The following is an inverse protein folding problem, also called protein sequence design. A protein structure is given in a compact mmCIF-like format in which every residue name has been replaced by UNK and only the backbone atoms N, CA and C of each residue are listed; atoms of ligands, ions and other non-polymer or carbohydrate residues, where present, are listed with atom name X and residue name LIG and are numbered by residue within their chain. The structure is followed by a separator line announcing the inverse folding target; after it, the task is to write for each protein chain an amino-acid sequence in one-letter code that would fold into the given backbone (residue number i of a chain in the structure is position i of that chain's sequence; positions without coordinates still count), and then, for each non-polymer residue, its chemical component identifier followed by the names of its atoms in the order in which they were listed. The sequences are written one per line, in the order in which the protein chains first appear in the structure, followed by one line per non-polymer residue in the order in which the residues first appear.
data_IF_990934566009
#
_entry.id   IF_990934566009
#
_cell.length_a   1.000
_cell.length_b   1.000
_cell.length_c   1.000
_cell.angle_alpha   90.00
_cell.angle_beta   90.00
_cell.angle_gamma   90.00
#
_symmetry.space_group_name_H-M   'P 1'
#
loop_
_entity.id
_entity.type
_entity.pdbx_description
1 polymer ?
#
# COMPACT_ATOMS: atom_id res chain seq x y z
N UNK A 1 -15.70 3.14 12.40
CA UNK A 1 -14.79 3.25 11.43
C UNK A 1 -14.03 2.20 11.10
N UNK A 2 -13.31 1.57 12.06
CA UNK A 2 -12.74 0.67 11.38
C UNK A 2 -13.26 -1.11 10.86
N UNK A 3 -12.99 -1.35 10.02
CA UNK A 3 -13.75 -2.58 9.85
C UNK A 3 -12.79 -3.87 10.19
N UNK A 4 -13.01 -4.96 10.94
CA UNK A 4 -11.82 -5.93 11.09
C UNK A 4 -11.44 -6.58 10.11
N UNK A 5 -10.29 -7.16 9.80
CA UNK A 5 -9.59 -7.66 8.18
C UNK A 5 -9.41 -9.28 9.41
N UNK A 6 -9.11 -9.20 10.52
CA UNK A 6 -8.52 -9.92 11.43
C UNK A 6 -8.47 -9.64 13.01
N UNK A 7 -8.08 -10.49 14.23
CA UNK A 7 -7.70 -10.26 15.16
C UNK A 7 -7.31 -9.01 15.69
N UNK A 8 -6.45 -8.13 14.54
CA UNK A 8 -5.24 -7.68 15.20
C UNK A 8 -5.06 -6.30 13.83
N UNK A 9 -5.84 -6.82 12.75
CA UNK A 9 -5.28 -5.96 11.66
C UNK A 9 -7.08 -5.61 11.02
N UNK A 10 -7.24 -4.26 11.10
CA UNK A 10 -8.35 -3.31 10.69
C UNK A 10 -7.96 -2.84 8.89
N UNK A 11 -8.99 -2.21 8.76
CA UNK A 11 -9.09 -1.70 7.18
C UNK A 11 -10.37 -0.42 7.65
N UNK A 12 -9.81 0.82 6.81
CA UNK A 12 -10.84 1.89 7.12
C UNK A 12 -10.49 2.28 5.74
N UNK A 13 -11.67 3.12 5.06
CA UNK A 13 -11.18 4.45 4.26
C UNK A 13 -11.97 5.40 3.55
N UNK A 14 -11.95 6.28 2.54
CA UNK A 14 -12.13 7.27 2.36
C UNK A 14 -12.05 7.68 0.69
N UNK A 15 -13.34 8.00 0.31
CA UNK A 15 -13.49 8.45 -1.14
C UNK A 15 -12.29 9.54 -1.40
N UNK A 16 -11.48 9.28 -2.51
CA UNK A 16 -10.96 9.74 -2.80
C UNK A 16 -11.46 11.22 -3.75
N UNK A 17 -11.09 12.22 -3.31
CA UNK A 17 -11.60 13.67 -3.64
C UNK A 17 -11.30 14.04 -5.39
N UNK A 18 -10.29 13.45 -5.79
CA UNK A 18 -9.69 13.66 -7.56
C UNK A 18 -10.62 12.57 -8.43
N UNK A 19 -10.41 11.32 -7.65
CA UNK A 19 -11.28 10.09 -8.34
C UNK A 19 -12.22 9.71 -8.17
N UNK A 20 -13.20 8.83 -8.52
CA UNK A 20 -14.69 8.34 -8.08
C UNK A 20 -14.06 6.76 -7.20
N UNK A 21 -12.93 6.71 -6.34
CA UNK A 21 -13.08 5.31 -5.77
C UNK A 21 -12.46 5.40 -4.40
N UNK A 22 -12.41 4.68 -4.02
CA UNK A 22 -12.01 4.55 -2.16
C UNK A 22 -10.79 4.27 -1.74
N UNK A 23 -10.32 5.13 -1.29
CA UNK A 23 -8.51 4.79 -0.68
C UNK A 23 -8.90 3.90 0.40
N UNK A 24 -8.18 2.97 0.84
CA UNK A 24 -7.66 2.36 1.89
C UNK A 24 -6.87 2.32 2.59
N UNK A 25 -6.57 2.49 3.95
CA UNK A 25 -5.41 1.91 4.76
C UNK A 25 -5.48 0.79 5.62
N UNK A 26 -4.75 0.57 6.38
CA UNK A 26 -4.46 -0.67 7.07
C UNK A 26 -3.72 -0.45 8.45
N UNK A 27 -4.44 -1.00 9.56
CA UNK A 27 -3.86 -0.94 10.77
C UNK A 27 -3.77 -2.15 11.47
N UNK A 28 -2.37 -2.25 12.04
CA UNK A 28 -2.09 -3.08 12.69
C UNK A 28 -1.47 -2.86 14.07
N UNK A 29 -2.12 -3.41 14.78
CA UNK A 29 -1.94 -3.92 16.41
C UNK A 29 -0.97 -4.64 17.15
N UNK A 30 0.09 -4.77 17.47
CA UNK A 30 0.83 -5.95 18.42
C UNK A 30 1.36 -5.08 19.22
N UNK A 31 0.97 -5.76 20.92
CA UNK A 31 1.12 -5.14 22.01
C UNK A 31 1.10 -4.00 22.19
N UNK A 32 0.03 -3.46 22.28
CA UNK A 32 -0.43 -1.94 22.51
C UNK A 32 0.08 -0.72 21.50
N UNK A 33 1.00 -1.79 20.44
CA UNK A 33 1.81 -0.44 19.28
C UNK A 33 1.03 -0.97 18.24
N UNK A 34 0.67 0.22 17.08
CA UNK A 34 -0.33 0.30 16.33
C UNK A 34 0.59 1.12 14.90
N UNK A 35 0.60 0.08 13.53
CA UNK A 35 1.65 0.70 12.42
C UNK A 35 0.19 0.57 11.09
N UNK A 36 0.27 1.90 11.11
CA UNK A 36 -0.48 2.36 9.75
C UNK A 36 0.46 2.14 8.48
N UNK A 37 -0.60 1.60 7.68
CA UNK A 37 -0.04 1.21 6.20
C UNK A 37 -1.08 1.89 5.25
N UNK A 38 -0.12 2.91 4.43
CA UNK A 38 -1.14 3.90 3.53
C UNK A 38 -2.47 4.42 3.81
N UNK A 39 -2.07 5.00 5.23
CA UNK A 39 -3.36 5.47 5.95
C UNK A 39 -3.67 6.88 5.14
N UNK A 40 -5.44 6.57 4.33
CA UNK A 40 -5.78 7.88 4.61
C UNK A 40 -6.34 8.46 5.96
N UNK A 41 -6.59 10.00 5.51
CA UNK A 41 -7.25 10.75 7.03
C UNK A 41 -8.30 10.91 6.74
N UNK A 42 -9.21 10.50 7.50
CA UNK A 42 -10.66 10.94 8.31
C UNK A 42 -10.95 11.32 9.64
N UNK A 43 -11.98 12.32 9.55
CA UNK A 43 -11.99 12.65 11.38
C UNK A 43 -12.39 11.78 12.23
N UNK A 44 -11.57 11.92 13.50
CA UNK A 44 -11.63 11.14 14.29
C UNK A 44 -10.61 9.46 14.16
N UNK A 45 -9.87 9.55 13.56
CA UNK A 45 -9.09 8.45 12.75
C UNK A 45 -7.74 8.07 14.57
N UNK A 46 -7.38 9.52 14.81
CA UNK A 46 -6.39 9.20 15.63
C UNK A 46 -6.79 8.82 17.51
N UNK A 47 -8.31 9.45 17.50
CA UNK A 47 -9.01 9.08 18.64
C UNK A 47 -8.91 7.79 18.63
N UNK A 48 -9.58 6.91 17.24
CA UNK A 48 -9.32 5.35 17.63
C UNK A 48 -8.14 4.82 17.56
N UNK A 49 -7.29 5.23 16.50
CA UNK A 49 -5.86 4.49 16.76
C UNK A 49 -5.56 4.42 18.81
N UNK A 50 -5.97 5.60 19.11
CA UNK A 50 -5.45 5.84 20.76
C UNK A 50 -6.40 4.69 21.59
N UNK A 51 -7.31 4.49 21.38
CA UNK A 51 -8.19 3.15 22.10
C UNK A 51 -7.54 1.96 21.90
N UNK A 52 -6.97 1.63 20.99
CA UNK A 52 -6.35 0.62 20.19
C UNK A 52 -4.74 -0.06 20.93
N UNK A 53 -4.27 1.37 20.50
CA UNK A 53 -2.66 1.63 21.29
C UNK A 53 -1.67 2.94 20.81
N UNK A 54 -0.68 2.86 21.03
CA UNK A 54 0.32 4.25 20.72
C UNK A 54 0.52 3.89 19.08
N UNK A 55 0.44 4.59 18.64
CA UNK A 55 1.10 4.79 17.08
C UNK A 55 2.50 4.77 17.15
N UNK A 56 3.28 4.01 16.53
CA UNK A 56 4.19 4.09 16.28
C UNK A 56 4.97 4.62 15.05
N UNK A 57 4.32 4.23 13.99
CA UNK A 57 4.65 4.39 12.21
C UNK A 57 3.92 4.63 11.46
N UNK A 58 4.24 5.27 10.75
CA UNK A 58 3.51 5.40 9.18
C UNK A 58 4.38 4.81 8.35
N UNK A 59 3.48 4.14 7.44
CA UNK A 59 4.23 3.29 6.39
C UNK A 59 3.52 3.56 4.97
N UNK A 60 4.28 3.76 3.82
CA UNK A 60 3.71 4.28 2.85
C UNK A 60 4.00 2.97 1.72
N UNK A 61 3.45 2.41 0.73
CA UNK A 61 3.71 1.62 -0.44
C UNK A 61 4.29 1.94 -1.24
N UNK A 62 4.01 3.46 -1.95
CA UNK A 62 4.20 4.07 -3.06
C UNK A 62 4.49 5.75 -2.55
N UNK A 63 5.11 6.71 -3.08
CA UNK A 63 5.04 8.01 -2.49
C UNK A 63 3.71 8.45 -3.17
N UNK A 64 2.91 8.62 -3.71
CA UNK A 64 1.61 8.28 -3.93
C UNK A 64 0.53 8.90 -2.85
N UNK A 65 0.75 7.91 -2.27
CA UNK A 65 0.36 7.96 -0.42
C UNK A 65 0.12 8.38 0.37
N UNK A 66 0.84 9.37 0.41
CA UNK A 66 1.31 10.59 1.24
C UNK A 66 -0.12 10.96 2.15
N UNK A 67 -0.84 11.03 1.36
CA UNK A 67 -2.80 11.89 1.44
C UNK A 67 -2.95 12.25 2.99
N UNK A 68 -3.09 11.54 4.02
CA UNK A 68 -3.22 12.21 5.08
C UNK A 68 -1.75 11.94 6.34
N UNK A 69 -0.58 11.65 6.06
CA UNK A 69 0.32 11.15 6.41
C UNK A 69 1.13 12.22 7.60
N UNK A 70 1.37 13.35 7.04
CA UNK A 70 1.85 14.60 7.17
C UNK A 70 1.02 15.19 8.44
N UNK A 71 -0.19 15.13 8.22
CA UNK A 71 -1.22 15.04 9.84
C UNK A 71 -1.22 14.36 10.43
N UNK A 72 -1.04 12.88 9.93
CA UNK A 72 -0.99 11.78 11.08
C UNK A 72 0.18 12.42 11.80
N UNK A 73 1.63 12.20 11.28
CA UNK A 73 3.02 11.86 12.07
C UNK A 73 2.82 13.36 12.82
N UNK A 74 2.47 14.45 12.26
CA UNK A 74 2.86 15.67 13.09
C UNK A 74 1.91 15.62 14.78
N UNK A 75 0.57 15.22 14.10
CA UNK A 75 -0.18 15.01 16.26
C UNK A 75 0.09 13.61 16.31
N UNK A 76 0.82 12.92 15.98
CA UNK A 76 0.83 11.79 17.18
C UNK A 76 2.30 11.77 17.01
N UNK A 77 3.38 12.40 16.50
CA UNK A 77 5.10 11.64 16.69
C UNK A 77 5.41 10.21 16.25
N UNK A 78 4.55 10.07 15.28
CA UNK A 78 4.59 8.63 14.76
C UNK A 78 5.93 8.70 13.43
N UNK A 79 6.86 7.80 13.50
CA UNK A 79 7.58 7.64 12.36
C UNK A 79 7.28 7.66 10.89
N UNK A 80 7.92 8.13 9.73
CA UNK A 80 7.10 8.07 8.40
C UNK A 80 8.22 7.44 7.92
N UNK A 81 7.76 6.06 7.23
CA UNK A 81 8.55 5.17 6.36
C UNK A 81 8.01 5.31 4.87
N UNK A 82 9.28 5.29 4.14
CA UNK A 82 8.90 5.49 2.51
C UNK A 82 10.03 4.63 1.86
N UNK A 83 9.30 4.16 1.12
CA UNK A 83 10.44 3.60 -0.17
C UNK A 83 11.88 4.20 -0.09
N UNK A 84 12.89 3.13 -0.25
CA UNK A 84 14.14 3.86 -0.51
C UNK A 84 14.75 4.01 -2.08
N UNK A 85 13.64 3.68 -3.16
CA UNK A 85 13.78 3.83 -4.35
C UNK A 85 12.91 4.04 -5.03
N UNK A 86 12.65 5.10 -6.07
CA UNK A 86 11.50 5.83 -7.04
C UNK A 86 12.69 5.14 -8.28
N UNK A 87 12.24 4.73 -9.43
CA UNK A 87 13.16 4.19 -10.45
C UNK A 87 13.34 5.82 -11.41
N UNK A 88 11.65 6.36 -10.92
CA UNK A 88 11.78 7.68 -12.12
C UNK A 88 12.87 8.86 -11.51
N UNK A 89 14.06 9.06 -11.92
CA UNK A 89 15.29 9.73 -11.98
C UNK A 89 14.78 11.30 -11.43
N UNK A 90 13.44 11.66 -11.63
CA UNK A 90 12.83 13.00 -12.04
C UNK A 90 12.42 13.54 -10.49
N UNK A 91 12.25 12.35 -9.54
CA UNK A 91 11.53 12.47 -8.50
C UNK A 91 12.72 11.83 -7.12
N UNK A 92 13.61 12.90 -6.31
CA UNK A 92 13.58 12.47 -5.16
C UNK A 92 13.00 12.19 -3.88
N UNK A 93 12.49 11.13 -3.57
CA UNK A 93 12.20 11.15 -2.29
C UNK A 93 11.53 12.23 -1.26
N UNK A 94 13.35 12.35 -0.88
CA UNK A 94 13.38 13.46 -0.01
C UNK A 94 12.42 14.56 -0.41
N UNK A 95 12.64 14.99 -2.09
CA UNK A 95 11.83 16.11 -2.49
C UNK A 95 10.51 16.17 -2.32
N UNK A 96 9.99 15.00 -2.50
CA UNK A 96 8.69 14.71 -2.62
C UNK A 96 7.98 15.10 -1.74
N UNK A 97 8.64 14.37 -0.41
CA UNK A 97 8.19 14.84 1.16
C UNK A 97 8.26 15.66 1.60
N UNK A 98 9.73 15.85 1.29
CA UNK A 98 9.49 17.48 2.31
C UNK A 98 8.65 18.59 1.29
N UNK A 99 8.00 18.67 0.35
CA UNK A 99 6.50 19.31 -0.35
C UNK A 99 5.62 19.04 0.38
N UNK A 100 5.36 17.81 1.04
CA UNK A 100 4.58 17.68 2.00
C UNK A 100 4.56 18.52 3.78
N UNK A 101 5.38 19.16 3.99
CA UNK A 101 6.22 19.57 4.96
C UNK A 101 6.70 18.52 6.13
N UNK A 102 6.82 17.14 5.76
CA UNK A 102 7.11 16.10 6.59
C UNK A 102 8.79 16.20 6.67
N UNK A 103 9.63 16.26 7.47
CA UNK A 103 11.01 16.23 7.77
C UNK A 103 11.82 15.32 8.40
N UNK A 104 10.83 14.70 9.13
CA UNK A 104 11.76 13.35 9.29
C UNK A 104 10.97 12.24 9.00
N UNK A 105 11.39 11.19 8.41
CA UNK A 105 11.09 10.15 8.06
C UNK A 105 12.64 9.15 7.73
N UNK A 106 12.30 8.01 7.49
CA UNK A 106 13.49 6.65 7.59
C UNK A 106 13.05 6.28 5.66
N UNK A 107 13.80 5.58 4.97
CA UNK A 107 13.94 4.84 4.10
C UNK A 107 13.87 3.79 4.40
N UNK A 108 12.83 2.26 3.91
CA UNK A 108 13.09 1.03 3.81
C UNK A 108 13.44 1.15 2.44
N UNK A 109 13.84 -0.51 2.20
CA UNK A 109 14.00 -1.09 1.25
C UNK A 109 13.98 -2.87 1.43
N UNK A 110 14.47 -3.59 1.16
CA UNK A 110 14.14 -5.13 1.03
C UNK A 110 14.24 -5.64 2.49
N UNK A 111 14.79 -4.89 3.35
CA UNK A 111 14.44 -5.68 4.75
C UNK A 111 13.22 -5.82 5.51
N UNK A 112 13.15 -6.47 6.26
CA UNK A 112 11.74 -6.97 7.18
C UNK A 112 11.53 -5.87 8.05
N UNK A 113 10.60 -4.64 8.18
CA UNK A 113 10.16 -3.88 9.33
C UNK A 113 8.93 -4.30 9.45
N UNK A 114 8.78 -3.99 10.59
CA UNK A 114 8.22 -4.39 11.79
C UNK A 114 7.30 -5.58 11.60
N UNK A 115 7.97 -7.28 11.35
CA UNK A 115 7.41 -7.94 11.26
C UNK A 115 7.11 -8.50 9.85
N UNK A 116 6.78 -7.59 8.87
CA UNK A 116 6.38 -7.56 7.79
C UNK A 116 7.87 -7.47 6.29
N UNK A 117 7.83 -8.45 5.48
CA UNK A 117 8.68 -8.62 4.30
C UNK A 117 8.71 -7.84 3.09
N UNK A 118 8.97 -6.66 2.83
CA UNK A 118 8.93 -5.85 1.80
C UNK A 118 9.28 -7.17 0.43
N UNK A 119 8.21 -6.44 -1.02
CA UNK A 119 8.73 -6.99 -1.80
C UNK A 119 8.58 -6.05 -2.97
N UNK A 120 9.53 -5.58 -3.60
CA UNK A 120 9.13 -4.62 -4.73
C UNK A 120 8.66 -5.18 -5.96
N UNK A 121 7.53 -4.21 -6.21
CA UNK A 121 6.76 -4.22 -7.67
C UNK A 121 7.08 -2.81 -8.43
N UNK A 122 8.17 -3.02 -9.57
CA UNK A 122 8.54 -2.15 -10.72
C UNK A 122 8.00 -2.65 -11.67
N UNK A 123 7.14 -2.12 -12.52
CA UNK A 123 6.83 -2.13 -13.76
C UNK A 123 7.21 -1.17 -14.55
N UNK A 124 7.69 -1.87 -15.94
CA UNK A 124 8.12 -1.02 -16.45
C UNK A 124 7.61 -0.24 -17.25
N UNK A 125 7.93 1.20 -17.78
CA UNK A 125 7.33 2.13 -18.23
C UNK A 125 6.84 1.52 -19.64
N UNK A 126 6.05 2.08 -20.40
CA UNK A 126 5.30 2.50 -22.01
C UNK A 126 6.22 3.53 -22.57
N UNK A 127 6.69 4.87 -21.74
CA UNK A 127 6.99 5.66 -21.94
C UNK A 127 8.43 5.74 -22.47
N UNK A 128 8.98 6.14 -24.29
CA UNK A 128 10.58 6.25 -24.49
C UNK A 128 11.06 7.34 -23.14
N UNK A 129 11.15 7.28 -22.38
CA UNK A 129 12.02 7.82 -21.38
C UNK A 129 12.50 6.65 -20.07
N UNK A 130 11.86 5.29 -20.75
CA UNK A 130 12.48 4.54 -19.23
C UNK A 130 12.19 4.73 -17.97
N UNK A 131 11.02 5.30 -18.09
CA UNK A 131 10.40 5.59 -16.69
C UNK A 131 9.69 4.44 -16.07
N UNK A 132 9.57 3.91 -14.91
CA UNK A 132 8.55 2.70 -14.43
C UNK A 132 7.06 3.12 -14.92
N UNK A 133 6.51 2.54 -14.96
CA UNK A 133 4.79 2.81 -15.37
C UNK A 133 4.51 3.16 -13.86
N UNK A 134 5.01 2.15 -12.64
CA UNK A 134 4.85 1.66 -11.54
C UNK A 134 5.90 1.43 -10.86
N UNK A 135 6.25 2.13 -9.14
CA UNK A 135 7.00 1.65 -8.56
C UNK A 135 6.77 1.57 -7.31
N UNK A 136 6.65 0.38 -6.32
CA UNK A 136 6.02 0.58 -4.96
C UNK A 136 6.28 -0.76 -4.46
N UNK A 137 6.22 -0.91 -3.01
CA UNK A 137 7.10 -1.96 -2.12
C UNK A 137 5.23 -2.31 -1.39
N UNK A 138 5.02 -3.97 -2.07
CA UNK A 138 4.36 -4.88 -1.23
C UNK A 138 4.97 -5.37 0.07
N UNK A 139 4.05 -5.60 0.88
CA UNK A 139 4.48 -5.98 2.41
C UNK A 139 3.85 -7.62 2.61
N UNK A 140 4.45 -8.30 2.75
CA UNK A 140 4.28 -9.45 3.30
C UNK A 140 3.97 -10.03 5.14
N UNK A 141 3.01 -10.27 5.28
CA UNK A 141 3.09 -10.42 6.83
C UNK A 141 3.10 -11.74 7.12
N UNK A 142 3.45 -12.25 8.32
CA UNK A 142 3.52 -13.51 8.49
C UNK A 142 2.18 -14.34 8.48
N UNK A 143 1.10 -14.13 8.20
CA UNK A 143 0.01 -14.52 8.29
C UNK A 143 -0.20 -14.82 6.49
N UNK A 144 0.50 -14.50 5.58
CA UNK A 144 0.52 -14.66 3.92
C UNK A 144 -0.27 -13.99 3.50
N UNK A 145 -0.56 -12.23 3.90
CA UNK A 145 -1.26 -11.51 3.61
C UNK A 145 0.13 -10.59 2.57
N UNK A 146 -0.47 -10.25 1.63
CA UNK A 146 0.28 -9.38 0.34
C UNK A 146 -0.31 -8.11 1.06
N UNK A 147 0.18 -6.57 1.64
CA UNK A 147 0.15 -5.97 1.50
C UNK A 147 -0.01 -5.34 0.24
N UNK A 148 -0.83 -4.37 -0.93
CA UNK A 148 -0.38 -3.45 -2.20
C UNK A 148 -0.82 -2.06 -2.05
N UNK A 149 -0.34 -1.17 -2.59
CA UNK A 149 -0.64 0.05 -3.13
C UNK A 149 -1.69 0.02 -4.25
N UNK A 150 -0.73 0.60 -5.47
CA UNK A 150 -1.57 0.33 -6.67
C UNK A 150 -1.80 -0.74 -7.91
N UNK A 151 -0.79 -1.75 -7.18
CA UNK A 151 -0.58 -2.80 -8.67
C UNK A 151 -1.19 -3.65 -8.75
N UNK A 152 -2.51 -3.54 -7.58
CA UNK A 152 -3.29 -4.85 -7.75
C UNK A 152 -4.47 -4.57 -7.06
N UNK A 153 -5.52 -4.83 -7.29
CA UNK A 153 -7.02 -4.51 -6.31
C UNK A 153 -8.20 -5.64 -6.90
N UNK A 154 -8.44 -6.49 -5.79
CA UNK A 154 -9.53 -7.50 -5.71
C UNK A 154 -10.94 -6.94 -6.15
N UNK A 155 -11.90 -7.32 -6.76
CA UNK A 155 -13.40 -6.65 -7.58
C UNK A 155 -14.22 -7.35 -6.24
N UNK A 156 -15.46 -6.80 -6.46
CA UNK A 156 -16.35 -7.52 -5.63
C UNK A 156 -16.94 -8.86 -5.54
N UNK A 157 -17.08 -8.99 -7.50
CA UNK A 157 -17.29 -10.03 -7.57
C UNK A 157 -16.23 -11.21 -7.53
N UNK A 158 -15.23 -10.94 -6.94
CA UNK A 158 -13.81 -11.41 -6.46
C UNK A 158 -12.83 -11.72 -7.42
N UNK A 159 -13.01 -11.11 -8.70
CA UNK A 159 -11.63 -11.00 -9.66
C UNK A 159 -10.79 -10.29 -8.84
N UNK A 160 -9.42 -10.38 -9.93
CA UNK A 160 -8.54 -10.03 -9.60
C UNK A 160 -7.76 -8.77 -10.81
N UNK A 161 -7.59 -7.67 -10.49
CA UNK A 161 -7.32 -6.90 -11.65
C UNK A 161 -5.52 -6.23 -11.28
N UNK A 162 -5.31 -6.07 -12.59
CA UNK A 162 -3.95 -5.65 -12.63
C UNK A 162 -3.37 -4.01 -12.88
N UNK A 163 -3.17 -3.46 -12.47
CA UNK A 163 -2.77 -1.82 -12.97
C UNK A 163 -2.24 -2.35 -14.54
N UNK A 164 -3.39 -1.48 -15.35
CA UNK A 164 -3.88 0.08 -15.17
C UNK A 164 -5.29 -0.82 -15.51
N UNK A 165 -5.98 -2.15 -15.67
CA UNK A 165 -7.22 -2.80 -15.61
C UNK A 165 -8.36 -2.12 -15.04
N UNK A 166 -7.56 -1.11 -13.30
CA UNK A 166 -8.62 -1.13 -12.71
C UNK A 166 -8.55 0.50 -12.51
N UNK A 167 -8.24 1.28 -13.13
CA UNK A 167 -7.80 2.34 -12.99
C UNK A 167 -9.20 3.25 -13.93
N UNK A 168 -9.31 4.52 -12.96
CA UNK A 168 -10.75 5.08 -13.47
C UNK A 168 -11.25 5.48 -14.84
N UNK A 169 -9.53 5.61 -15.71
CA UNK A 169 -10.04 4.85 -17.45
C UNK A 169 -8.88 3.93 -17.30
N UNK A 170 -9.75 3.03 -17.24
CA UNK A 170 -9.67 1.62 -17.51
C UNK A 170 -8.45 1.13 -19.02
N UNK A 171 -7.36 1.03 -18.66
CA UNK A 171 -6.34 0.38 -19.71
C UNK A 171 -6.73 -1.26 -19.95
N UNK A 172 -6.02 -1.57 -21.41
CA UNK A 172 -5.93 -3.46 -21.55
C UNK A 172 -4.90 -3.50 -20.95
N UNK A 173 -4.85 -4.95 -20.49
CA UNK A 173 -4.27 -5.41 -19.90
C UNK A 173 -2.54 -5.93 -20.37
N UNK A 174 -1.67 -5.24 -19.00
CA UNK A 174 -0.43 -4.61 -19.31
C UNK A 174 0.64 -5.83 -18.74
N UNK A 175 0.85 -7.34 -19.87
CA UNK A 175 1.67 -8.19 -19.85
C UNK A 175 3.03 -7.97 -18.52
N UNK A 176 3.94 -6.77 -18.97
CA UNK A 176 5.14 -6.52 -18.03
C UNK A 176 4.23 -6.46 -16.43
N UNK A 177 2.71 -5.84 -16.16
CA UNK A 177 2.61 -5.68 -14.67
C UNK A 177 2.20 -7.07 -14.19
N UNK A 178 1.15 -7.66 -15.26
CA UNK A 178 0.50 -8.99 -14.76
C UNK A 178 1.98 -9.93 -14.08
N UNK A 179 2.82 -9.87 -15.47
CA UNK A 179 4.64 -10.84 -14.91
C UNK A 179 4.78 -10.37 -13.49
N UNK A 180 5.65 -8.79 -13.02
CA UNK A 180 5.93 -8.58 -12.21
C UNK A 180 4.84 -9.40 -10.79
N UNK A 181 3.72 -8.81 -10.83
CA UNK A 181 2.92 -9.11 -10.01
C UNK A 181 2.96 -10.58 -9.81
N UNK A 182 2.77 -12.01 -10.62
CA UNK A 182 2.76 -13.48 -10.68
C UNK A 182 3.82 -13.60 -9.65
N UNK A 183 5.22 -13.05 -10.32
CA UNK A 183 6.35 -13.27 -9.55
C UNK A 183 6.84 -12.80 -7.89
N UNK A 184 6.43 -12.03 -7.62
CA UNK A 184 5.73 -11.63 -6.14
C UNK A 184 5.21 -12.34 -5.44
N UNK A 185 4.11 -12.68 -5.98
CA UNK A 185 3.17 -13.44 -5.44
C UNK A 185 4.09 -14.96 -5.00
N UNK A 186 4.43 -15.54 -6.18
CA UNK A 186 4.98 -16.45 -6.39
C UNK A 186 6.19 -16.83 -4.96
N UNK A 187 7.56 -15.87 -5.16
CA UNK A 187 7.99 -15.67 -4.47
C UNK A 187 7.84 -15.11 -2.87
N UNK A 188 6.48 -14.82 -2.74
CA UNK A 188 6.07 -14.42 -0.99
C UNK A 188 5.79 -15.73 -1.04
N UNK A 189 4.91 -16.12 -1.55
CA UNK A 189 3.74 -17.48 -1.28
C UNK A 189 2.86 -16.77 -0.11
N UNK A 190 2.09 -15.71 -0.51
CA UNK A 190 1.03 -14.66 -0.21
C UNK A 190 0.10 -15.83 -0.61
N UNK A 191 -1.23 -16.01 0.03
CA UNK A 191 -2.34 -16.35 -0.09
C UNK A 191 -3.63 -15.17 0.16
N UNK A 192 -3.60 -14.21 0.94
CA UNK A 192 -4.58 -13.11 0.42
C UNK A 192 -3.63 -11.88 0.25
N UNK A 193 -4.57 -10.78 -0.50
CA UNK A 193 -4.47 -9.65 -0.92
C UNK A 193 -4.79 -8.17 0.32
N UNK A 194 -4.24 -7.71 0.60
CA UNK A 194 -4.82 -6.49 1.51
C UNK A 194 -4.40 -5.27 0.16
N UNK A 195 -5.59 -4.57 0.12
CA UNK A 195 -5.28 -3.55 -0.97
C UNK A 195 -5.79 -2.15 -0.52
N UNK A 196 -4.75 -1.09 -0.34
CA UNK A 196 -5.14 0.12 -0.75
C UNK A 196 -6.64 0.63 -1.41
N UNK A 197 -6.83 -0.26 -2.67
CA UNK A 197 -8.07 0.42 -3.36
C UNK A 197 -9.32 -0.66 -3.60
N UNK A 198 -10.03 -1.07 -4.26
CA UNK A 198 -10.73 -1.87 -4.53
C UNK A 198 -11.11 -2.92 -2.97
N UNK A 199 -11.10 -4.15 -3.57
CA UNK A 199 -11.91 -4.84 -2.16
C UNK A 199 -10.32 -6.19 -1.74
N UNK A 200 -10.36 -6.52 -0.77
CA UNK A 200 -9.21 -7.77 -0.20
C UNK A 200 -10.10 -8.93 -0.74
N UNK A 201 -9.09 -10.03 -0.97
CA UNK A 201 -8.88 -11.19 -1.45
C UNK A 201 -8.43 -11.81 -0.75
N UNK A 202 -9.15 -13.02 0.28
CA UNK A 202 -8.75 -14.27 0.98
C UNK A 202 -8.28 -15.51 0.85
N UNK A 203 -7.30 -15.82 0.98
CA UNK A 203 -7.18 -17.63 0.87
C UNK A 203 -6.92 -18.06 -0.82
N UNK A 204 -7.28 -17.00 -1.65
CA UNK A 204 -7.65 -17.71 -3.22
C UNK A 204 -6.25 -16.92 -4.25
N UNK A 205 -5.71 -16.19 -3.64
CA UNK A 205 -4.91 -15.27 -4.49
C UNK A 205 -3.84 -15.85 -5.69
N UNK A 206 -3.28 -17.18 -5.22
CA UNK A 206 -2.39 -17.77 -5.84
C UNK A 206 -3.23 -18.64 -7.06
N UNK A 207 -4.67 -18.78 -6.86
CA UNK A 207 -5.46 -19.63 -7.85
C UNK A 207 -5.39 -18.18 -8.90
N UNK A 208 -6.66 -17.10 -8.55
CA UNK A 208 -6.88 -15.93 -9.06
C UNK A 208 -5.64 -15.07 -10.21
N UNK A 209 -4.08 -15.20 -9.40
CA UNK A 209 -3.05 -15.08 -10.07
C UNK A 209 -2.54 -16.07 -11.37
N UNK A 210 -3.35 -17.70 -11.35
CA UNK A 210 -3.16 -18.00 -12.44
C UNK A 210 -3.99 -17.52 -13.77
N UNK A 211 -4.96 -16.80 -13.58
CA UNK A 211 -6.13 -16.59 -14.56
C UNK A 211 -5.59 -15.34 -14.97
N UNK A 212 -5.11 -14.46 -14.81
CA UNK A 212 -4.25 -13.40 -15.18
C UNK A 212 -2.93 -13.24 -16.30
#
# INVERSE_FOLDING_TARGET
MFSPVRRDVFRWGTPDPEIDEMMYGHLFVEDDRCILVDPPFVPGLIEEIDRLGSLEAVMITTLDHTRGVEYICRRTGAHLYIPDQMKSKAIDPKFYIAKSGIKDFEMYGSEPIFGMKPFRLTIEGRSAENEPYMDEYAFLTDHKELIVGDTAVGTVDKRLLIAPEWFPIPGEPYPPAHNTFRKVVAESGATSLLTSHGSNIYGNLQELVKQI
#
